data_IF_599394096729
#
_entry.id   IF_599394096729
#
_cell.length_a   1.000
_cell.length_b   1.000
_cell.length_c   1.000
_cell.angle_alpha   90.00
_cell.angle_beta   90.00
_cell.angle_gamma   90.00
#
_symmetry.space_group_name_H-M   'P 1'
#
loop_
_entity.id
_entity.type
_entity.pdbx_description
1 polymer ?
#
# COMPACT_ATOMS: atom_id res chain seq x y z
N UNK A 1 28.44 -2.96 1.35
CA UNK A 1 28.02 -4.97 0.73
C UNK A 1 27.14 -5.73 0.15
N UNK A 2 26.12 -5.36 0.85
CA UNK A 2 24.78 -5.82 0.36
C UNK A 2 24.49 -5.64 -1.31
N UNK A 3 24.55 -4.59 -0.95
CA UNK A 3 24.17 -3.69 -2.82
C UNK A 3 24.94 -4.21 -3.50
N UNK A 4 26.17 -4.74 -3.30
CA UNK A 4 27.04 -5.30 -4.55
C UNK A 4 27.38 -6.61 -4.48
N UNK A 5 26.66 -7.37 -3.82
CA UNK A 5 25.58 -8.67 -3.86
C UNK A 5 24.90 -9.07 -4.27
N UNK A 6 23.80 -7.94 -4.18
CA UNK A 6 22.84 -8.08 -5.50
C UNK A 6 22.69 -7.38 -6.44
N UNK A 7 23.54 -7.18 -6.78
CA UNK A 7 23.82 -6.61 -8.55
C UNK A 7 24.94 -7.01 -9.16
N UNK A 8 24.85 -6.76 -10.68
CA UNK A 8 25.83 -7.53 -11.47
C UNK A 8 25.86 -7.21 -12.84
N UNK A 9 27.00 -7.00 -14.00
CA UNK A 9 26.36 -6.50 -15.11
C UNK A 9 25.40 -7.92 -15.89
N UNK A 10 25.68 -8.66 -15.64
CA UNK A 10 25.06 -10.17 -15.99
C UNK A 10 23.39 -9.71 -16.09
N UNK A 11 22.69 -9.29 -14.95
CA UNK A 11 21.92 -8.79 -14.54
C UNK A 11 21.01 -8.31 -14.85
N UNK A 12 21.75 -6.87 -15.78
CA UNK A 12 21.39 -5.87 -16.22
C UNK A 12 19.75 -6.04 -16.70
N UNK A 13 20.14 -6.43 -18.01
CA UNK A 13 18.57 -6.87 -18.97
C UNK A 13 17.66 -7.56 -18.23
N UNK A 14 17.96 -8.49 -17.02
CA UNK A 14 16.81 -8.65 -16.55
C UNK A 14 16.04 -7.98 -15.70
N UNK A 15 16.85 -7.15 -15.02
CA UNK A 15 16.68 -5.95 -13.96
C UNK A 15 15.81 -5.27 -15.16
N UNK A 16 15.98 -4.78 -16.19
CA UNK A 16 15.40 -4.04 -17.32
C UNK A 16 13.99 -4.55 -17.37
N UNK A 17 14.07 -5.96 -17.65
CA UNK A 17 12.51 -6.47 -17.97
C UNK A 17 11.81 -6.03 -16.59
N UNK A 18 12.44 -6.78 -15.22
CA UNK A 18 11.96 -6.91 -14.10
C UNK A 18 10.77 -5.37 -13.74
N UNK A 19 11.72 -4.19 -14.14
CA UNK A 19 10.85 -3.01 -14.18
C UNK A 19 9.79 -2.53 -15.33
N UNK A 20 9.98 -2.75 -16.35
CA UNK A 20 9.10 -3.56 -17.59
C UNK A 20 7.97 -4.20 -16.82
N UNK A 21 7.86 -4.96 -16.69
CA UNK A 21 6.96 -5.86 -15.65
C UNK A 21 6.08 -5.54 -14.76
N UNK A 22 6.96 -4.66 -13.66
CA UNK A 22 6.47 -3.92 -12.85
C UNK A 22 5.45 -2.81 -13.10
N UNK A 23 6.12 -1.93 -13.96
CA UNK A 23 5.60 -1.08 -14.55
C UNK A 23 4.03 -1.29 -15.35
N UNK A 24 4.07 -2.71 -16.68
CA UNK A 24 3.02 -2.90 -16.82
C UNK A 24 1.78 -3.01 -15.70
N UNK A 25 2.35 -3.85 -14.33
CA UNK A 25 1.58 -3.88 -13.14
C UNK A 25 0.88 -2.81 -13.13
N UNK A 26 1.67 -1.79 -12.75
CA UNK A 26 0.75 -0.25 -12.31
C UNK A 26 0.56 0.01 -12.89
N UNK A 27 0.25 -0.05 -14.31
CA UNK A 27 -0.44 0.62 -15.59
C UNK A 27 -1.62 0.28 -15.36
N UNK A 28 -1.74 -1.30 -15.42
CA UNK A 28 -2.96 -1.98 -15.17
C UNK A 28 -3.80 -1.57 -13.97
N UNK A 29 -3.39 -1.56 -12.72
CA UNK A 29 -4.10 -1.19 -11.67
C UNK A 29 -4.45 0.14 -11.60
N UNK A 30 -3.99 0.95 -12.36
CA UNK A 30 -4.26 2.80 -12.10
C UNK A 30 -5.19 2.99 -13.20
N UNK A 31 -5.43 1.75 -14.19
CA UNK A 31 -6.21 1.95 -15.31
C UNK A 31 -8.01 1.53 -14.88
N UNK A 32 -7.90 1.17 -13.85
CA UNK A 32 -9.30 0.53 -13.15
C UNK A 32 -10.45 1.43 -13.16
N UNK A 33 -11.46 1.17 -13.58
CA UNK A 33 -12.74 2.05 -14.17
C UNK A 33 -13.69 1.25 -13.08
N UNK A 34 -14.66 1.06 -12.50
CA UNK A 34 -15.37 0.64 -11.89
C UNK A 34 -16.57 1.64 -11.60
N UNK A 35 -17.60 0.85 -12.10
CA UNK A 35 -19.19 2.10 -12.17
C UNK A 35 -19.80 1.76 -10.86
N UNK A 36 -19.96 2.47 -10.10
CA UNK A 36 -20.57 2.49 -8.74
C UNK A 36 -21.40 3.62 -8.46
N UNK A 37 -22.57 3.40 -7.69
CA UNK A 37 -23.33 4.50 -7.71
C UNK A 37 -23.55 5.86 -8.67
N UNK A 38 -23.38 5.47 -9.90
CA UNK A 38 -23.88 6.26 -11.02
C UNK A 38 -22.15 6.95 -11.30
N UNK A 39 -21.46 6.92 -10.79
CA UNK A 39 -20.06 7.28 -10.82
C UNK A 39 -18.63 6.18 -11.40
N UNK A 40 -17.94 6.51 -12.50
CA UNK A 40 -16.63 5.76 -12.70
C UNK A 40 -15.73 6.15 -11.91
N UNK A 41 -15.07 5.11 -11.34
CA UNK A 41 -14.04 5.01 -10.01
C UNK A 41 -12.80 4.44 -10.53
N UNK A 42 -11.48 5.25 -10.10
CA UNK A 42 -10.72 4.15 -9.88
C UNK A 42 -10.66 3.74 -8.72
N UNK A 43 -9.66 2.58 -8.26
CA UNK A 43 -9.83 2.00 -7.09
C UNK A 43 -9.46 2.56 -5.97
N UNK A 44 -8.79 4.19 -5.62
CA UNK A 44 -8.50 4.41 -4.82
C UNK A 44 -9.73 5.58 -4.02
N UNK A 45 -10.83 6.00 -5.56
CA UNK A 45 -11.77 6.63 -5.45
C UNK A 45 -13.05 6.01 -4.96
N UNK A 46 -12.98 4.54 -5.09
CA UNK A 46 -14.32 3.82 -4.60
C UNK A 46 -14.10 3.14 -3.02
N UNK A 47 -12.67 3.62 -2.67
CA UNK A 47 -12.29 3.19 -1.19
C UNK A 47 -13.73 4.02 0.06
N UNK A 48 -13.98 5.43 -0.29
CA UNK A 48 -15.17 5.66 0.34
C UNK A 48 -16.00 4.89 0.49
N UNK A 49 -15.93 4.19 -0.54
CA UNK A 49 -17.45 3.03 -0.77
C UNK A 49 -17.68 1.72 0.14
N UNK A 50 -16.14 1.44 -0.06
CA UNK A 50 -15.24 0.00 0.75
C UNK A 50 -15.65 -0.02 2.29
N UNK A 51 -15.53 1.54 2.46
CA UNK A 51 -15.92 1.48 3.81
C UNK A 51 -17.41 2.89 5.08
N UNK A 52 -17.86 2.45 4.26
CA UNK A 52 -19.32 2.89 4.18
C UNK A 52 -20.09 2.37 5.01
N UNK A 53 -20.63 3.82 5.92
CA UNK A 53 -21.56 3.43 7.69
C UNK A 53 -22.49 1.87 7.02
N UNK A 54 -23.22 2.06 5.82
CA UNK A 54 -24.25 1.03 4.88
C UNK A 54 -23.57 -0.25 4.76
N UNK A 55 -24.11 -0.96 5.68
CA UNK A 55 -23.34 -2.43 5.07
C UNK A 55 -23.58 -2.78 4.17
N UNK A 56 -24.50 -2.69 3.11
CA UNK A 56 -25.28 -3.13 1.82
C UNK A 56 -24.01 -2.58 0.96
N UNK A 57 -24.08 -1.26 1.21
CA UNK A 57 -23.27 -0.32 0.30
C UNK A 57 -21.59 -0.87 0.12
N UNK A 58 -20.86 -1.16 1.37
CA UNK A 58 -19.92 -1.87 1.26
C UNK A 58 -20.23 -2.84 0.90
N UNK A 59 -20.38 -4.01 0.82
CA UNK A 59 -21.08 -5.46 0.26
C UNK A 59 -20.90 -5.24 -1.07
N UNK A 60 -21.55 -4.42 -2.18
CA UNK A 60 -22.12 -4.52 -2.75
C UNK A 60 -20.73 -3.40 -3.86
N UNK A 61 -19.64 -2.42 -2.90
CA UNK A 61 -18.36 -1.91 -3.10
C UNK A 61 -17.69 -2.91 -3.49
N UNK A 62 -17.97 -3.61 -2.91
CA UNK A 62 -16.36 -4.87 -2.64
C UNK A 62 -16.77 -6.06 -3.76
N UNK A 63 -17.96 -6.36 -3.92
CA UNK A 63 -18.32 -7.19 -5.16
C UNK A 63 -17.93 -6.60 -6.73
N UNK A 64 -17.91 -5.04 -6.52
CA UNK A 64 -17.71 -4.21 -7.99
C UNK A 64 -16.39 -4.45 -8.29
N UNK A 65 -15.75 -4.00 -7.09
CA UNK A 65 -13.81 -4.66 -6.56
C UNK A 65 -13.14 -5.98 -7.25
N UNK A 66 -13.65 -6.80 -6.99
CA UNK A 66 -13.73 -7.84 -6.77
C UNK A 66 -14.35 -8.24 -8.66
N UNK A 67 -15.38 -7.98 -9.21
CA UNK A 67 -15.65 -8.14 -10.58
C UNK A 67 -14.45 -7.33 -11.26
N UNK A 68 -13.98 -6.10 -10.84
CA UNK A 68 -12.68 -5.84 -11.82
C UNK A 68 -11.63 -6.62 -11.70
N UNK A 69 -10.66 -7.06 -10.59
CA UNK A 69 -10.26 -8.41 -10.29
C UNK A 69 -10.36 -9.46 -11.15
N UNK A 70 -11.34 -10.06 -11.03
CA UNK A 70 -11.63 -11.22 -11.57
C UNK A 70 -11.62 -10.73 -13.29
N UNK A 71 -11.65 -9.64 -13.76
CA UNK A 71 -11.50 -9.59 -15.07
C UNK A 71 -10.31 -9.22 -15.88
N UNK A 72 -9.75 -8.77 -14.76
CA UNK A 72 -8.37 -8.66 -15.34
C UNK A 72 -6.95 -9.82 -14.66
N UNK A 73 -7.74 -10.80 -14.18
CA UNK A 73 -6.96 -12.22 -13.11
C UNK A 73 -6.14 -12.43 -14.46
N UNK A 74 -5.76 -12.67 -15.66
CA UNK A 74 -5.22 -12.98 -16.64
C UNK A 74 -3.99 -12.69 -16.64
N UNK A 75 -4.16 -11.10 -16.95
CA UNK A 75 -3.09 -10.30 -17.04
C UNK A 75 -2.37 -10.10 -16.09
N UNK A 76 -2.94 -10.40 -14.77
CA UNK A 76 -2.26 -10.06 -13.57
C UNK A 76 -1.32 -11.47 -13.36
N UNK A 77 -1.84 -13.24 -13.49
CA UNK A 77 -1.05 -14.02 -13.65
C UNK A 77 -0.05 -14.00 -14.37
N UNK A 78 -0.49 -13.48 -15.73
CA UNK A 78 0.61 -13.97 -16.67
C UNK A 78 1.80 -13.09 -16.81
N UNK A 79 1.85 -11.58 -15.59
CA UNK A 79 2.56 -10.29 -15.17
C UNK A 79 3.45 -11.35 -14.53
N UNK A 80 2.85 -11.86 -12.87
CA UNK A 80 3.33 -12.43 -11.81
C UNK A 80 4.18 -13.85 -11.96
N UNK A 81 3.85 -14.97 -13.33
CA UNK A 81 4.72 -15.42 -13.64
C UNK A 81 5.89 -15.58 -14.61
N UNK A 82 5.77 -14.38 -15.02
CA UNK A 82 6.70 -13.75 -15.95
C UNK A 82 7.80 -13.44 -14.84
N UNK A 83 7.25 -12.62 -13.71
CA UNK A 83 8.20 -12.03 -12.42
C UNK A 83 8.75 -13.29 -11.82
N UNK A 84 8.46 -13.98 -11.74
CA UNK A 84 9.04 -15.45 -11.30
C UNK A 84 10.08 -15.78 -11.81
N UNK A 85 9.78 -16.18 -13.62
CA UNK A 85 10.93 -16.62 -13.71
C UNK A 85 11.99 -15.90 -14.16
N UNK A 86 11.44 -14.40 -14.41
CA UNK A 86 12.41 -13.33 -14.27
C UNK A 86 13.49 -13.15 -12.79
N UNK A 87 12.60 -13.11 -11.57
CA UNK A 87 13.82 -13.18 -10.72
C UNK A 87 14.53 -14.12 -9.85
N UNK A 88 14.02 -15.28 -10.90
CA UNK A 88 14.35 -16.65 -10.10
C UNK A 88 15.98 -17.20 -11.53
N UNK A 89 15.94 -16.13 -12.82
CA UNK A 89 17.08 -16.39 -13.29
C UNK A 89 17.79 -15.34 -13.07
N UNK A 90 17.31 -14.07 -12.25
CA UNK A 90 18.53 -13.72 -11.65
C UNK A 90 19.06 -13.85 -10.72
N UNK A 91 18.67 -14.80 -9.44
CA UNK A 91 19.30 -15.48 -9.00
C UNK A 91 20.48 -16.56 -9.18
N UNK A 92 19.67 -17.29 -9.94
CA UNK A 92 20.55 -17.88 -10.78
C UNK A 92 22.52 -17.61 -11.28
N UNK A 93 22.11 -16.33 -12.02
CA UNK A 93 22.82 -15.61 -12.90
C UNK A 93 23.99 -15.42 -11.33
N UNK A 94 23.33 -14.91 -10.51
CA UNK A 94 24.25 -14.46 -9.63
C UNK A 94 24.76 -15.80 -8.30
N UNK A 95 24.66 -17.07 -9.14
CA UNK A 95 25.04 -17.92 -8.21
C UNK A 95 23.89 -18.18 -6.93
N UNK A 96 23.12 -18.18 -6.53
CA UNK A 96 22.25 -18.31 -6.09
C UNK A 96 21.38 -19.44 -5.93
N UNK A 97 20.49 -20.63 -5.38
CA UNK A 97 20.04 -21.27 -5.47
C UNK A 97 18.50 -20.76 -5.50
N UNK A 98 17.77 -19.85 -4.79
CA UNK A 98 16.50 -19.34 -5.35
C UNK A 98 16.58 -17.84 -4.95
N UNK A 99 15.51 -17.61 -6.11
CA UNK A 99 15.14 -16.00 -5.95
C UNK A 99 14.90 -15.30 -4.12
N UNK A 100 15.16 -16.26 -2.82
CA UNK A 100 14.73 -15.64 -1.58
C UNK A 100 15.66 -15.50 -0.81
N UNK A 101 17.16 -16.17 -1.24
CA UNK A 101 18.03 -15.29 -0.82
C UNK A 101 18.64 -13.78 -1.47
N UNK A 102 18.75 -13.73 -2.65
CA UNK A 102 18.93 -12.83 -3.33
C UNK A 102 17.73 -11.59 -3.36
N UNK A 103 16.38 -11.97 -2.72
CA UNK A 103 15.63 -11.49 -1.98
C UNK A 103 16.47 -10.59 -0.63
N UNK A 104 16.60 -11.61 0.59
CA UNK A 104 16.89 -10.77 1.48
C UNK A 104 18.45 -9.97 1.59
N UNK A 105 19.21 -10.11 0.53
CA UNK A 105 20.13 -9.48 0.58
C UNK A 105 20.05 -8.31 -0.26
N UNK A 106 18.75 -7.95 -1.28
CA UNK A 106 18.21 -6.53 -1.74
C UNK A 106 16.87 -5.77 -0.64
N UNK A 107 16.72 -6.82 0.15
CA UNK A 107 16.23 -5.87 1.28
C UNK A 107 17.40 -5.54 2.33
N UNK A 108 18.10 -5.86 1.99
CA UNK A 108 19.15 -5.39 3.39
C UNK A 108 19.36 -5.81 4.63
N UNK A 109 18.77 -7.31 4.32
CA UNK A 109 18.24 -7.98 5.75
C UNK A 109 19.73 -8.73 6.33
N UNK A 110 20.35 -7.55 6.85
CA UNK A 110 21.95 -8.39 7.79
C UNK A 110 21.91 -8.69 8.98
N UNK A 111 21.24 -8.10 9.69
CA UNK A 111 21.21 -8.36 11.44
C UNK A 111 20.13 -9.70 11.45
N UNK A 112 19.41 -10.30 10.34
CA UNK A 112 18.22 -11.46 10.88
C UNK A 112 18.43 -12.59 9.54
N UNK A 113 18.58 -13.81 9.94
CA UNK A 113 18.25 -14.62 8.53
C UNK A 113 16.44 -15.41 8.32
N UNK A 114 16.75 -15.70 7.50
CA UNK A 114 15.24 -16.81 7.15
C UNK A 114 15.12 -17.37 8.47
N UNK A 115 15.68 -18.29 9.36
CA UNK A 115 15.43 -19.04 10.30
C UNK A 115 14.74 -18.13 11.43
N UNK A 116 15.62 -17.19 11.58
CA UNK A 116 15.12 -15.97 12.68
C UNK A 116 13.58 -15.39 12.34
N UNK A 117 13.29 -15.50 10.85
CA UNK A 117 11.83 -15.03 10.35
C UNK A 117 10.96 -15.86 10.31
N UNK A 118 11.18 -16.85 10.31
CA UNK A 118 10.39 -18.17 10.02
C UNK A 118 10.00 -18.81 11.63
N UNK A 119 10.95 -18.17 12.97
CA UNK A 119 10.69 -18.39 14.25
C UNK A 119 9.85 -17.13 14.97
N UNK A 120 10.11 -15.80 14.07
CA UNK A 120 9.12 -14.61 14.46
C UNK A 120 7.79 -15.09 13.60
N UNK A 121 7.62 -15.54 12.56
CA UNK A 121 6.09 -16.07 12.02
C UNK A 121 5.68 -17.22 12.79
N UNK A 122 5.87 -18.10 13.48
CA UNK A 122 5.71 -19.21 14.63
C UNK A 122 5.04 -18.55 15.70
N UNK A 123 6.07 -17.08 16.22
CA UNK A 123 5.19 -16.45 17.61
C UNK A 123 4.06 -15.53 17.22
N UNK A 124 4.09 -15.40 15.95
CA UNK A 124 2.88 -14.31 15.66
C UNK A 124 1.64 -15.48 15.55
N UNK A 125 1.85 -16.13 14.93
CA UNK A 125 0.77 -17.76 14.90
C UNK A 125 0.47 -18.12 15.86
N UNK A 126 1.00 -18.10 16.87
CA UNK A 126 0.64 -18.94 18.49
C UNK A 126 0.36 -18.07 19.26
N UNK A 127 0.75 -16.60 19.29
CA UNK A 127 0.53 -15.93 20.17
C UNK A 127 0.09 -14.74 19.90
N UNK A 128 0.23 -14.59 18.64
CA UNK A 128 -0.32 -12.68 18.20
C UNK A 128 -1.57 -13.08 17.75
N UNK A 129 -2.04 -14.05 17.05
CA UNK A 129 -3.36 -14.44 16.04
C UNK A 129 -4.49 -14.73 17.00
N UNK A 130 -4.18 -15.50 18.12
CA UNK A 130 -5.28 -15.46 18.74
C UNK A 130 -5.53 -14.35 19.67
N UNK A 131 -5.16 -13.64 19.91
CA UNK A 131 -5.25 -12.05 20.10
C UNK A 131 -6.15 -11.39 19.60
N UNK A 132 -5.63 -11.47 17.90
CA UNK A 132 -6.22 -10.36 17.25
C UNK A 132 -7.50 -10.85 17.03
N UNK A 133 -8.09 -12.46 16.68
CA UNK A 133 -9.56 -13.09 16.89
C UNK A 133 -9.99 -12.69 18.28
N UNK A 134 -9.67 -12.14 19.19
CA UNK A 134 -10.50 -11.41 20.40
C UNK A 134 -10.76 -10.65 19.83
N UNK A 135 -10.02 -9.58 19.24
CA UNK A 135 -10.26 -8.15 18.56
C UNK A 135 -11.44 -8.07 17.81
N UNK A 136 -11.21 -9.12 16.86
CA UNK A 136 -12.17 -9.26 16.17
C UNK A 136 -13.58 -9.43 16.30
N UNK A 137 -13.53 -10.72 17.61
CA UNK A 137 -14.70 -10.70 18.52
C UNK A 137 -15.44 -10.05 18.78
N UNK A 138 -14.21 -8.78 19.41
CA UNK A 138 -15.32 -7.40 20.22
C UNK A 138 -15.68 -6.88 19.49
N UNK A 139 -15.15 -6.61 18.53
CA UNK A 139 -15.38 -5.29 17.46
C UNK A 139 -16.90 -5.52 16.62
N UNK A 140 -16.92 -7.49 16.38
CA UNK A 140 -18.22 -8.07 16.04
C UNK A 140 -19.37 -7.39 16.46
N UNK A 141 -19.48 -7.89 18.52
CA UNK A 141 -20.19 -7.50 19.34
C UNK A 141 -20.14 -6.23 19.14
N UNK A 142 -19.48 -5.06 18.94
CA UNK A 142 -19.64 -3.43 19.16
C UNK A 142 -20.53 -3.05 17.92
N UNK A 143 -20.28 -3.85 16.45
CA UNK A 143 -21.20 -3.39 15.65
C UNK A 143 -22.33 -4.24 15.81
N UNK A 144 -22.63 -5.14 16.37
CA UNK A 144 -23.93 -5.56 16.86
C UNK A 144 -24.42 -6.31 15.50
N UNK A 145 -23.24 -7.37 14.64
CA UNK A 145 -23.50 -8.12 13.58
C UNK A 145 -23.47 -9.67 14.42
N UNK A 146 -24.05 -10.30 13.59
CA UNK A 146 -24.01 -12.10 13.88
C UNK A 146 -22.59 -12.37 13.57
N UNK A 147 -22.18 -11.82 12.56
CA UNK A 147 -20.77 -12.22 11.68
C UNK A 147 -19.79 -11.20 11.38
N UNK A 148 -18.26 -11.21 11.07
CA UNK A 148 -17.71 -10.36 10.14
C UNK A 148 -17.01 -11.35 8.78
N UNK A 149 -17.49 -9.84 7.89
CA UNK A 149 -17.05 -10.55 6.42
C UNK A 149 -16.31 -9.98 6.09
N UNK A 150 -15.08 -9.71 4.93
CA UNK A 150 -14.28 -9.13 4.32
C UNK A 150 -14.98 -7.62 4.00
N UNK A 151 -15.52 -7.41 3.58
CA UNK A 151 -16.57 -6.16 3.80
C UNK A 151 -16.67 -5.30 5.42
N UNK A 152 -16.65 -5.64 6.19
CA UNK A 152 -16.33 -5.13 7.50
C UNK A 152 -15.15 -5.04 8.22
N UNK A 153 -14.21 -5.29 7.71
CA UNK A 153 -12.81 -5.21 8.09
C UNK A 153 -12.49 -3.99 8.58
N UNK A 154 -12.61 -2.84 7.90
CA UNK A 154 -12.50 -1.42 8.12
C UNK A 154 -13.19 -0.53 8.97
N UNK A 155 -14.23 -1.52 9.53
CA UNK A 155 -15.56 -1.06 9.73
C UNK A 155 -15.43 -0.86 11.48
N UNK A 156 -15.13 -0.21 12.64
CA UNK A 156 -14.73 -0.04 13.93
C UNK A 156 -15.95 -0.44 14.81
N UNK A 157 -16.84 1.39 14.25
CA UNK A 157 -17.64 1.67 15.37
C UNK A 157 -19.29 1.60 14.51
N UNK A 158 -20.21 1.37 15.05
CA UNK A 158 -21.37 1.25 14.89
C UNK A 158 -21.81 2.54 13.79
N UNK A 159 -21.83 4.00 14.31
CA UNK A 159 -22.01 5.22 14.12
C UNK A 159 -20.96 5.35 12.82
N UNK A 160 -19.88 4.49 12.28
CA UNK A 160 -19.37 5.33 11.26
C UNK A 160 -17.64 5.21 12.14
N UNK A 161 -16.76 5.25 10.88
CA UNK A 161 -15.16 5.20 11.62
C UNK A 161 -15.17 6.80 12.00
N UNK A 162 -14.22 7.11 12.54
CA UNK A 162 -13.97 8.39 12.53
C UNK A 162 -13.10 8.94 11.17
N UNK A 163 -12.86 10.06 11.03
CA UNK A 163 -13.37 11.16 9.23
C UNK A 163 -12.46 11.87 9.77
N UNK A 164 -11.94 13.30 8.75
CA UNK A 164 -11.13 14.09 9.18
C UNK A 164 -12.87 15.00 8.50
N UNK A 165 -12.75 16.19 9.77
CA UNK A 165 -13.95 16.60 9.54
C UNK A 165 -13.80 18.04 8.76
N UNK A 166 -12.99 18.15 7.80
CA UNK A 166 -12.63 19.27 6.97
C UNK A 166 -11.76 18.49 5.88
N UNK A 167 -11.48 19.42 4.80
CA UNK A 167 -10.60 18.68 3.36
C UNK A 167 -9.71 18.82 3.82
N UNK A 168 -8.76 18.35 2.69
CA UNK A 168 -7.24 18.19 2.26
C UNK A 168 -6.23 19.56 2.78
N UNK A 169 -6.55 20.56 2.48
CA UNK A 169 -6.04 21.87 2.84
C UNK A 169 -5.93 22.39 4.43
N UNK A 170 -7.41 21.84 5.13
CA UNK A 170 -7.41 22.70 6.27
C UNK A 170 -6.51 21.25 6.95
N UNK A 171 -6.32 19.41 6.82
CA UNK A 171 -5.47 18.87 7.01
C UNK A 171 -3.75 19.66 7.33
N UNK A 172 -3.59 19.67 5.91
CA UNK A 172 -2.52 20.52 5.89
C UNK A 172 -2.21 21.53 6.55
N UNK A 173 -3.41 22.33 7.24
CA UNK A 173 -2.92 23.64 7.38
C UNK A 173 -2.64 23.13 9.18
N UNK A 174 -3.85 22.13 9.53
CA UNK A 174 -3.78 21.46 11.62
C UNK A 174 -2.29 20.55 11.34
N UNK A 175 -1.30 20.05 10.18
CA UNK A 175 -0.23 19.61 10.05
C UNK A 175 0.48 20.41 10.33
N UNK A 176 0.42 21.53 9.68
CA UNK A 176 1.64 22.60 9.80
C UNK A 176 1.45 23.46 11.12
N UNK A 177 0.10 23.44 11.88
CA UNK A 177 -0.03 24.11 13.00
C UNK A 177 1.16 22.62 14.07
N UNK A 178 0.59 21.90 13.94
CA UNK A 178 1.05 20.84 14.48
C UNK A 178 2.80 20.96 14.78
N UNK A 179 2.86 20.77 13.60
CA UNK A 179 4.37 21.26 13.69
C UNK A 179 5.57 22.15 13.97
N UNK A 180 4.74 23.03 14.10
CA UNK A 180 5.15 24.61 14.56
C UNK A 180 5.12 24.79 15.93
N UNK A 181 4.17 23.58 16.74
CA UNK A 181 4.19 23.21 18.23
C UNK A 181 5.52 21.96 18.45
N UNK A 182 5.55 21.63 17.87
CA UNK A 182 6.91 21.07 17.98
C UNK A 182 8.21 21.48 18.22
N UNK A 183 8.45 21.63 17.50
CA UNK A 183 9.58 22.51 17.32
C UNK A 183 9.90 23.89 16.58
N UNK A 184 11.04 24.67 16.62
CA UNK A 184 11.37 25.63 14.87
C UNK A 184 11.77 24.99 13.83
N UNK A 185 12.35 23.94 14.25
CA UNK A 185 13.00 23.05 13.26
C UNK A 185 11.95 21.79 12.48
N UNK A 186 11.33 21.87 13.06
CA UNK A 186 10.03 21.14 12.81
C UNK A 186 8.77 21.95 11.81
N UNK A 187 8.87 23.10 12.45
CA UNK A 187 8.20 24.00 11.42
C UNK A 187 8.82 24.86 10.29
N UNK A 188 10.26 24.68 10.30
CA UNK A 188 10.83 25.11 9.29
C UNK A 188 10.77 24.26 8.09
N UNK A 189 10.65 22.79 8.59
CA UNK A 189 11.12 22.12 7.59
C UNK A 189 9.37 21.64 6.95
N UNK A 190 8.68 21.51 7.63
CA UNK A 190 7.10 21.46 7.02
C UNK A 190 6.44 22.65 6.14
N UNK A 191 7.07 24.25 6.51
CA UNK A 191 6.54 25.10 5.82
C UNK A 191 7.52 25.10 4.06
N UNK A 192 8.92 24.53 4.35
CA UNK A 192 9.95 24.22 3.44
C UNK A 192 8.82 23.39 2.29
N UNK A 193 8.33 22.17 2.55
CA UNK A 193 7.53 21.14 1.66
C UNK A 193 6.50 21.61 0.99
N UNK A 194 5.62 22.62 2.34
CA UNK A 194 4.46 23.55 1.61
C UNK A 194 4.78 24.27 0.37
N UNK A 195 6.09 25.11 1.22
CA UNK A 195 6.17 26.25 -0.45
C UNK A 195 7.06 25.46 -1.43
N UNK A 196 7.29 24.42 -1.71
CA UNK A 196 7.89 23.80 -2.34
C UNK A 196 6.99 22.75 -3.07
N UNK A 197 5.99 22.59 -2.56
CA UNK A 197 4.62 21.64 -3.40
C UNK A 197 5.26 20.67 -3.72
N UNK A 198 5.73 20.11 -2.18
CA UNK A 198 6.28 18.38 -2.28
C UNK A 198 5.09 17.28 -1.90
N UNK A 199 4.07 18.05 -1.69
CA UNK A 199 3.05 16.88 -0.84
C UNK A 199 2.00 16.83 -2.70
N UNK A 200 2.18 15.56 -3.69
CA UNK A 200 0.66 15.43 -4.42
C UNK A 200 -0.21 13.77 -3.65
N UNK A 201 -1.18 14.75 -2.85
CA UNK A 201 -2.00 14.17 -1.80
C UNK A 201 -3.62 13.87 -2.08
N UNK A 202 -3.86 15.05 -2.79
CA UNK A 202 -4.76 14.46 -3.82
C UNK A 202 -5.50 13.28 -4.77
N UNK A 203 -6.32 12.78 -4.38
CA UNK A 203 -6.65 11.47 -5.21
C UNK A 203 -7.59 12.30 -6.66
N UNK A 204 -7.17 11.74 -7.67
CA UNK A 204 -7.50 11.67 -9.12
C UNK A 204 -7.76 10.55 -9.58
N UNK A 205 -8.54 10.38 -11.31
CA UNK A 205 -8.82 9.57 -12.02
C UNK A 205 -7.68 8.40 -12.74
N UNK A 206 -6.63 9.22 -13.02
CA UNK A 206 -5.75 8.83 -13.53
C UNK A 206 -4.62 8.44 -12.84
N UNK A 207 -4.89 8.57 -11.16
CA UNK A 207 -3.40 8.93 -10.36
C UNK A 207 -3.45 7.12 -9.48
N UNK A 208 -2.06 6.94 -9.55
CA UNK A 208 -2.08 5.24 -9.03
C UNK A 208 -2.37 5.50 -7.80
N UNK A 209 -3.19 4.39 -7.02
CA UNK A 209 -3.82 3.95 -5.49
C UNK A 209 -1.94 3.77 -4.75
N UNK A 210 -2.73 4.09 -3.70
CA UNK A 210 -1.61 3.76 -2.31
C UNK A 210 -0.56 5.21 -2.42
N UNK A 211 0.31 4.79 -1.46
CA UNK A 211 1.27 6.01 -0.98
C UNK A 211 2.32 5.50 -1.03
N UNK A 212 3.54 7.08 -0.99
CA UNK A 212 4.80 6.75 -0.19
C UNK A 212 5.40 7.75 -0.26
N UNK A 213 6.19 8.00 0.59
CA UNK A 213 7.56 8.90 0.64
C UNK A 213 8.48 8.69 -0.04
N UNK A 214 9.59 9.43 -0.42
CA UNK A 214 10.89 9.40 -1.39
C UNK A 214 11.61 10.50 -1.05
N UNK A 215 13.26 10.61 -1.09
CA UNK A 215 13.40 11.74 -0.49
C UNK A 215 14.18 11.68 -2.38
N UNK A 216 14.38 12.74 -2.91
CA UNK A 216 14.98 13.40 -3.98
C UNK A 216 16.28 14.34 -3.54
N UNK A 217 17.57 13.40 -3.82
CA UNK A 217 18.50 13.49 -3.59
C UNK A 217 19.32 14.87 -4.47
N UNK A 218 19.06 15.05 -5.61
CA UNK A 218 19.90 16.11 -6.26
C UNK A 218 18.82 17.63 -5.58
N UNK A 219 17.74 17.43 -5.26
CA UNK A 219 17.00 18.42 -4.43
C UNK A 219 16.98 19.06 -3.39
N UNK A 220 17.64 17.72 -2.39
CA UNK A 220 17.99 17.49 -0.65
C UNK A 220 16.72 17.58 -0.64
N UNK A 221 15.47 17.08 -0.69
CA UNK A 221 14.27 17.65 -0.71
C UNK A 221 13.12 15.78 -0.46
N UNK A 222 12.16 15.48 0.86
CA UNK A 222 11.87 14.78 0.42
C UNK A 222 10.38 15.47 -0.22
N UNK A 223 9.33 14.03 -1.16
CA UNK A 223 8.23 14.18 -1.66
C UNK A 223 7.52 12.98 -0.88
N UNK A 224 6.23 13.57 -0.99
CA UNK A 224 5.24 12.71 -0.40
C UNK A 224 4.13 12.71 -1.53
N UNK A 225 3.73 11.19 -1.80
CA UNK A 225 2.55 10.82 -2.95
C UNK A 225 1.47 10.13 -2.00
N UNK A 226 0.40 10.70 -2.05
CA UNK A 226 -0.70 9.63 -1.26
C UNK A 226 -1.88 10.20 -1.78
N UNK A 227 -3.24 9.45 -1.64
CA UNK A 227 -4.74 9.38 -2.26
C UNK A 227 -5.44 10.11 -0.94
N UNK A 228 -6.22 11.56 -0.69
CA UNK A 228 -6.77 11.57 0.37
C UNK A 228 -7.78 11.55 -0.65
N UNK A 229 -9.07 11.02 -0.10
CA UNK A 229 -10.45 10.45 -0.53
C UNK A 229 -11.51 10.86 0.34
N UNK A 230 -11.67 11.31 1.17
CA UNK A 230 -12.15 12.09 2.56
C UNK A 230 -12.27 10.87 3.04
N UNK A 231 -11.12 9.77 3.30
CA UNK A 231 -11.20 8.39 4.60
C UNK A 231 -10.10 8.70 5.34
N UNK A 232 -10.42 8.07 6.95
CA UNK A 232 -8.98 8.37 7.55
C UNK A 232 -8.55 7.00 7.13
#
# INVERSE_FOLDING_TARGET
ELEIKGEDERIIPLRQEEFALCTKYSKLIAKAEIEFNGEKLNISLLRKYLIADDREVRKAAWAKLSEYFQSVTGEIDEIYDALVKNRTAQAKALGYETFTELGYIRMKRNCYDRAMVENFREQVKKDFVPFAEQLHERRRERLGIDKLYYYDNEVYFKNGNPAPVKGPDDILLAGQQMYAELSPETKEFFDFMKENELFDVLGRKTKRAGGYMTFLPDYKAPFIFANFNGTS
#
